data_IF_786536124142
#
_entry.id   IF_786536124142
#
_cell.length_a   1.000
_cell.length_b   1.000
_cell.length_c   1.000
_cell.angle_alpha   90.00
_cell.angle_beta   90.00
_cell.angle_gamma   90.00
#
_symmetry.space_group_name_H-M   'P 1'
#
loop_
_entity.id
_entity.type
_entity.pdbx_description
1 polymer ?
#
# COMPACT_ATOMS: atom_id res chain seq x y z
N UNK A 1 -12.30 8.44 7.41
CA UNK A 1 -11.87 7.29 6.52
C UNK A 1 -12.47 6.35 6.41
N UNK A 2 -11.91 5.76 5.37
CA UNK A 2 -12.25 3.99 5.30
C UNK A 2 -11.52 3.37 5.26
N UNK A 3 -11.83 1.59 5.99
CA UNK A 3 -11.15 0.60 6.59
C UNK A 3 -9.63 0.60 6.06
N UNK A 4 -10.15 0.06 4.41
CA UNK A 4 -8.86 0.02 3.71
C UNK A 4 -7.42 1.26 3.41
N UNK A 5 -7.79 2.70 3.74
CA UNK A 5 -7.12 3.71 4.15
C UNK A 5 -6.67 3.80 5.44
N UNK A 6 -7.25 3.41 6.17
CA UNK A 6 -6.40 3.31 7.19
C UNK A 6 -5.55 2.12 7.57
N UNK A 7 -5.30 1.06 7.10
CA UNK A 7 -4.68 -0.10 6.96
C UNK A 7 -3.52 0.13 6.46
N UNK A 8 -3.65 0.83 5.57
CA UNK A 8 -2.37 1.52 4.11
C UNK A 8 -1.81 2.50 4.79
N UNK A 9 -2.69 3.11 5.35
CA UNK A 9 -1.55 4.02 6.17
C UNK A 9 -0.85 3.94 7.49
N UNK A 10 -1.55 2.98 8.18
CA UNK A 10 -0.84 2.74 9.61
C UNK A 10 0.19 2.05 9.34
N UNK A 11 0.06 1.14 8.09
CA UNK A 11 1.00 -0.22 7.54
C UNK A 11 2.62 0.81 7.42
N UNK A 12 2.67 1.61 6.43
CA UNK A 12 3.66 2.58 5.99
C UNK A 12 3.49 3.79 6.85
N UNK A 13 3.24 4.22 7.78
CA UNK A 13 3.23 4.68 9.22
C UNK A 13 3.14 6.29 8.67
N UNK A 14 1.92 6.59 7.44
CA UNK A 14 1.50 8.05 7.32
C UNK A 14 0.62 8.54 8.06
N UNK A 15 0.89 9.79 8.44
CA UNK A 15 -0.13 10.55 9.30
C UNK A 15 -0.93 11.80 8.25
N UNK A 16 -2.13 12.24 8.48
CA UNK A 16 -3.05 12.75 7.53
C UNK A 16 -2.67 13.45 6.85
N UNK A 17 -1.80 14.64 7.56
CA UNK A 17 -0.82 15.69 6.31
C UNK A 17 0.44 14.98 5.75
N UNK A 18 0.69 13.85 5.83
CA UNK A 18 1.91 13.26 4.83
C UNK A 18 1.61 13.17 3.63
N UNK A 19 2.28 13.80 2.39
CA UNK A 19 2.69 13.54 1.28
C UNK A 19 2.52 12.09 1.42
N UNK A 20 1.75 11.22 0.33
CA UNK A 20 2.00 9.78 -0.13
C UNK A 20 2.17 9.76 -1.66
N UNK A 21 3.61 9.37 -1.70
CA UNK A 21 3.54 9.00 -2.98
C UNK A 21 2.67 8.18 -3.67
N UNK A 22 2.40 8.00 -5.07
CA UNK A 22 1.99 7.39 -5.90
C UNK A 22 3.08 5.88 -6.05
N UNK A 23 2.81 4.83 -5.75
CA UNK A 23 3.54 4.05 -5.57
C UNK A 23 4.25 2.84 -7.02
N UNK A 24 3.48 3.75 -8.22
CA UNK A 24 4.03 2.97 -9.58
C UNK A 24 5.01 4.65 -9.90
N UNK A 25 4.62 5.81 -10.01
CA UNK A 25 5.51 6.92 -10.44
C UNK A 25 5.37 8.12 -10.01
N UNK A 26 5.46 7.93 -8.43
CA UNK A 26 5.98 8.84 -7.51
C UNK A 26 5.17 9.79 -7.32
N UNK A 27 4.45 10.53 -8.18
CA UNK A 27 3.50 11.43 -7.82
C UNK A 27 2.38 11.23 -7.22
N UNK A 28 1.47 12.43 -6.42
CA UNK A 28 1.06 12.34 -5.06
C UNK A 28 -0.17 11.54 -5.64
N UNK A 29 -0.16 10.30 -4.41
CA UNK A 29 -1.49 9.22 -4.62
C UNK A 29 -2.74 9.52 -4.19
N UNK A 30 -3.97 9.43 -4.76
CA UNK A 30 -4.99 10.00 -4.00
C UNK A 30 -6.03 8.52 -3.90
N UNK A 31 -5.46 7.84 -4.41
CA UNK A 31 -6.46 6.37 -3.95
C UNK A 31 -5.79 5.06 -3.62
N UNK A 32 -6.74 4.30 -2.82
CA UNK A 32 -6.00 2.96 -2.41
C UNK A 32 -6.47 1.96 -3.32
N UNK A 33 -5.85 1.31 -4.33
CA UNK A 33 -6.41 0.43 -5.19
C UNK A 33 -6.04 -1.25 -4.49
N UNK A 34 -7.48 -2.29 -4.96
CA UNK A 34 -7.78 -3.34 -4.33
C UNK A 34 -6.56 -3.40 -4.95
N UNK A 35 -5.81 -4.15 -5.60
CA UNK A 35 -4.95 -5.31 -6.74
C UNK A 35 -5.85 -6.21 -6.97
N UNK A 36 -6.02 -7.41 -6.25
CA UNK A 36 -7.28 -8.10 -6.25
C UNK A 36 -9.03 -7.56 -5.96
N UNK A 37 -9.61 -7.64 -7.47
CA UNK A 37 -11.08 -6.93 -6.91
C UNK A 37 -11.67 -7.62 -5.74
N UNK A 38 -12.40 -6.57 -4.87
CA UNK A 38 -13.30 -7.34 -3.75
C UNK A 38 -14.27 -7.98 -4.13
N UNK A 39 -13.81 -8.98 -3.11
CA UNK A 39 -15.25 -10.16 -3.15
C UNK A 39 -16.04 -9.78 -1.60
N UNK A 40 -17.57 -10.23 -1.96
CA UNK A 40 -18.02 -10.58 -0.99
C UNK A 40 -17.17 -10.95 0.70
N UNK A 41 -17.29 -10.81 1.42
CA UNK A 41 -16.92 -11.91 2.57
C UNK A 41 -15.36 -12.59 2.53
N UNK A 42 -14.76 -11.69 1.80
CA UNK A 42 -13.72 -12.31 1.62
C UNK A 42 -12.51 -11.54 2.31
N UNK A 43 -12.20 -12.32 3.74
CA UNK A 43 -11.36 -11.09 4.68
C UNK A 43 -9.83 -10.62 4.45
N UNK A 44 -9.06 -11.13 3.24
CA UNK A 44 -8.25 -10.64 2.65
C UNK A 44 -8.25 -9.54 1.93
N UNK A 45 -9.17 -8.90 1.40
CA UNK A 45 -9.79 -7.49 0.36
C UNK A 45 -9.14 -6.97 0.96
N UNK A 46 -9.25 -6.59 2.51
CA UNK A 46 -8.39 -5.26 3.14
C UNK A 46 -7.01 -5.38 3.71
N UNK A 47 -6.51 -6.92 3.32
CA UNK A 47 -4.66 -7.01 3.53
C UNK A 47 -4.02 -6.03 2.74
N UNK A 48 -3.10 -5.51 3.81
CA UNK A 48 -1.57 -4.30 2.90
C UNK A 48 -1.63 -4.92 1.66
N UNK A 49 -1.10 -6.78 1.64
CA UNK A 49 -0.48 -6.96 0.45
C UNK A 49 -0.92 -6.76 -0.75
N UNK A 50 -2.55 -6.29 -0.64
CA UNK A 50 -3.76 -5.94 -1.81
C UNK A 50 -3.86 -4.75 -2.21
N UNK A 51 -3.59 -3.91 -1.52
CA UNK A 51 -3.88 -2.42 -1.26
C UNK A 51 -2.78 -1.64 -1.66
N UNK A 52 -2.88 -0.87 -2.94
CA UNK A 52 -1.18 -0.42 -3.35
C UNK A 52 -2.06 1.14 -3.66
N UNK A 53 -1.20 2.09 -2.76
CA UNK A 53 -1.59 3.91 -2.88
C UNK A 53 -0.82 4.28 -4.14
N UNK A 54 -2.02 4.79 -5.60
CA UNK A 54 -1.81 5.36 -6.65
C UNK A 54 -2.17 6.70 -6.95
N UNK A 55 -2.08 7.39 -8.09
CA UNK A 55 -2.26 8.44 -8.23
C UNK A 55 -3.52 8.05 -9.41
N UNK A 56 -4.39 8.72 -9.73
CA UNK A 56 -5.53 8.91 -10.33
C UNK A 56 -5.51 7.99 -11.73
N UNK A 57 -4.60 8.78 -12.63
CA UNK A 57 -3.65 8.24 -14.00
C UNK A 57 -3.21 6.67 -13.74
N UNK A 58 -2.64 6.25 -12.90
CA UNK A 58 -2.27 4.51 -12.57
C UNK A 58 -3.63 4.19 -12.66
N UNK A 59 -4.44 4.71 -11.34
CA UNK A 59 -5.30 3.82 -11.03
C UNK A 59 -5.99 3.60 -11.97
N UNK A 60 -6.56 4.40 -13.27
CA UNK A 60 -6.93 4.27 -14.08
C UNK A 60 -6.66 2.83 -14.52
N UNK A 61 -5.49 3.43 -14.80
CA UNK A 61 -4.37 2.13 -15.82
C UNK A 61 -4.22 1.12 -15.17
N UNK A 62 -4.14 0.98 -14.28
CA UNK A 62 -4.16 -0.27 -13.55
C UNK A 62 -5.58 -0.95 -13.21
N UNK A 63 -6.81 -0.70 -13.40
CA UNK A 63 -8.22 -1.15 -13.64
C UNK A 63 -8.53 -1.78 -15.37
N UNK A 64 -7.98 -0.50 -15.63
CA UNK A 64 -8.16 -0.92 -17.60
C UNK A 64 -6.64 -2.02 -18.13
N UNK A 65 -5.89 -2.33 -17.47
CA UNK A 65 -4.49 -3.45 -18.17
C UNK A 65 -4.23 -4.19 -17.14
N UNK A 66 -4.62 -5.37 -17.71
CA UNK A 66 -4.21 -6.27 -16.40
C UNK A 66 -2.48 -6.12 -16.05
N UNK A 67 -1.98 -5.99 -17.36
CA UNK A 67 -0.22 -6.44 -17.15
C UNK A 67 0.23 -5.53 -15.93
N UNK A 68 -0.44 -4.13 -16.13
CA UNK A 68 0.05 -3.04 -15.27
C UNK A 68 -0.36 -3.61 -13.49
N UNK A 69 -1.70 -4.13 -13.74
CA UNK A 69 -2.16 -4.30 -12.54
C UNK A 69 -1.15 -5.23 -11.63
N UNK A 70 -0.38 -6.21 -12.91
CA UNK A 70 0.63 -7.32 -11.89
C UNK A 70 1.44 -6.17 -11.79
N UNK A 71 2.21 -5.43 -12.14
CA UNK A 71 3.40 -4.93 -12.37
C UNK A 71 2.96 -3.78 -10.79
N UNK A 72 2.02 -3.02 -10.91
CA UNK A 72 1.65 -2.73 -9.67
C UNK A 72 1.72 -4.13 -8.24
N UNK A 73 1.72 -4.49 -8.49
CA UNK A 73 1.47 -5.89 -7.39
C UNK A 73 3.15 -6.25 -7.08
N UNK A 74 4.06 -6.83 -8.00
CA UNK A 74 5.22 -6.55 -7.69
C UNK A 74 5.49 -5.63 -6.82
N UNK A 75 5.60 -4.05 -7.34
CA UNK A 75 6.06 -2.89 -7.02
C UNK A 75 6.05 -2.71 -5.31
N UNK A 76 4.25 -3.39 -5.13
CA UNK A 76 3.93 -2.92 -4.13
C UNK A 76 4.62 -3.81 -3.26
N UNK A 77 4.64 -5.16 -3.36
CA UNK A 77 4.89 -6.59 -2.66
C UNK A 77 6.30 -5.94 -2.41
N UNK A 78 7.71 -5.21 -3.05
CA UNK A 78 8.47 -4.95 -2.71
C UNK A 78 8.61 -3.54 -1.94
N UNK A 79 7.57 -2.95 -1.86
CA UNK A 79 7.60 -1.74 -1.16
C UNK A 79 6.68 -2.11 0.46
N UNK A 80 6.26 -3.31 0.54
CA UNK A 80 5.66 -3.52 1.78
C UNK A 80 7.10 -4.42 2.42
N UNK A 81 7.71 -5.18 1.66
CA UNK A 81 9.00 -5.74 2.32
C UNK A 81 9.95 -4.54 3.03
N UNK A 82 9.80 -3.96 2.23
CA UNK A 82 11.32 -2.97 3.16
C UNK A 82 10.65 -2.40 3.62
N UNK A 83 9.53 -1.89 4.25
CA UNK A 83 8.47 -1.66 5.01
C UNK A 83 8.85 -2.43 6.75
N UNK A 84 8.57 -3.61 6.00
CA UNK A 84 8.28 -5.22 7.02
C UNK A 84 10.22 -4.80 7.76
N UNK A 85 11.13 -4.82 6.84
CA UNK A 85 12.63 -4.77 7.55
C UNK A 85 12.75 -3.20 8.60
N UNK A 86 12.36 -2.52 7.72
CA UNK A 86 12.09 -0.99 8.44
C UNK A 86 11.39 -1.34 10.09
N UNK A 87 10.35 -1.75 10.37
CA UNK A 87 9.76 -1.84 11.38
C UNK A 87 10.36 -3.15 12.37
N UNK A 88 11.25 -4.04 11.12
CA UNK A 88 12.12 -5.18 12.51
C UNK A 88 12.90 -4.29 12.98
N UNK A 89 13.77 -3.45 12.26
CA UNK A 89 15.02 -2.50 12.49
C UNK A 89 14.85 -1.57 13.77
N UNK A 90 13.10 -1.28 14.17
CA UNK A 90 12.76 -0.15 14.88
C UNK A 90 12.46 -0.98 16.24
N UNK A 91 11.80 -1.89 16.10
CA UNK A 91 11.49 -3.13 16.85
C UNK A 91 12.85 -3.33 17.79
N UNK A 92 14.27 -3.77 16.93
CA UNK A 92 15.02 -4.25 18.05
C UNK A 92 15.79 -3.15 18.40
N UNK A 93 16.03 -1.78 18.38
CA UNK A 93 16.08 -0.56 18.75
C UNK A 93 15.45 -0.08 20.29
N UNK A 94 14.22 -0.38 19.48
CA UNK A 94 13.10 -0.48 21.16
C UNK A 94 13.58 -1.44 22.09
N UNK A 95 13.71 -2.62 22.06
CA UNK A 95 14.41 -3.85 22.84
C UNK A 95 15.36 -3.29 23.76
N UNK A 96 16.31 -2.72 22.88
CA UNK A 96 17.69 -2.65 23.48
C UNK A 96 17.59 -1.32 24.33
N UNK A 97 16.78 -0.69 24.54
CA UNK A 97 16.27 0.49 25.02
C UNK A 97 16.06 0.40 26.45
N UNK A 98 15.72 -1.17 26.90
CA UNK A 98 14.72 -1.46 27.88
C UNK A 98 16.03 -1.51 29.04
#
# INVERSE_FOLDING_TARGET
MQKHTKVYMQFFDYGEQDFIPCEMCGSKATDIHHIERRTRNKVTNDFVENLVGLCRDCHIKAESDSMFNMFCRIQHLENVTNQVYALIEYKKRYENRK
#
